data_IF_333925632342
#
_entry.id   IF_333925632342
#
_cell.length_a   1.000
_cell.length_b   1.000
_cell.length_c   1.000
_cell.angle_alpha   90.00
_cell.angle_beta   90.00
_cell.angle_gamma   90.00
#
_symmetry.space_group_name_H-M   'P 1'
#
loop_
_entity.id
_entity.type
_entity.pdbx_description
1 polymer ?
#
# COMPACT_ATOMS: atom_id res chain seq x y z
N UNK A 1 -8.58 20.63 4.66
CA UNK A 1 -7.08 19.79 4.77
C UNK A 1 -7.95 18.50 4.42
N UNK A 2 -9.16 17.73 4.80
CA UNK A 2 -9.30 16.41 4.29
C UNK A 2 -9.69 16.19 2.50
N UNK A 3 -10.10 17.18 1.91
CA UNK A 3 -10.11 17.20 0.27
C UNK A 3 -8.12 16.65 -0.52
N UNK A 4 -7.32 17.50 0.51
CA UNK A 4 -5.79 17.22 0.09
C UNK A 4 -5.66 15.99 -0.02
N UNK A 5 -5.81 15.42 1.78
CA UNK A 5 -5.73 14.05 2.12
C UNK A 5 -6.29 13.23 1.35
N UNK A 6 -7.34 13.44 0.79
CA UNK A 6 -8.00 11.97 0.18
C UNK A 6 -7.25 11.76 -1.24
N UNK A 7 -6.92 13.45 -1.91
CA UNK A 7 -6.08 13.49 -2.97
C UNK A 7 -5.03 12.50 -2.87
N UNK A 8 -4.35 13.09 -1.75
CA UNK A 8 -3.05 12.16 -1.22
C UNK A 8 -3.19 10.74 -1.41
N UNK A 9 -4.23 10.19 -0.31
CA UNK A 9 -4.38 8.74 -0.72
C UNK A 9 -4.56 7.99 -1.79
N UNK A 10 -5.86 8.85 -2.65
CA UNK A 10 -5.82 8.34 -3.70
C UNK A 10 -4.08 8.07 -4.95
N UNK A 11 -3.77 9.70 -4.95
CA UNK A 11 -2.65 9.93 -5.29
C UNK A 11 -1.53 8.94 -5.17
N UNK A 12 -1.20 8.14 -3.82
CA UNK A 12 -0.35 7.39 -3.21
C UNK A 12 -0.39 5.85 -4.04
N UNK A 13 -1.57 5.35 -4.27
CA UNK A 13 -1.65 4.36 -4.36
C UNK A 13 -1.29 3.83 -5.63
N UNK A 14 -1.03 5.00 -6.85
CA UNK A 14 -0.56 5.45 -8.18
C UNK A 14 1.15 5.46 -7.77
N UNK A 15 1.31 5.70 -7.00
CA UNK A 15 2.98 6.40 -6.41
C UNK A 15 3.56 5.23 -6.14
N UNK A 16 2.80 3.92 -5.35
CA UNK A 16 3.12 2.79 -4.96
C UNK A 16 3.27 1.85 -6.35
N UNK A 17 2.41 1.49 -7.44
CA UNK A 17 2.27 1.15 -8.29
C UNK A 17 3.42 0.95 -9.09
N UNK A 18 4.16 2.81 -9.65
CA UNK A 18 4.78 3.16 -10.66
C UNK A 18 5.93 3.12 -10.22
N UNK A 19 6.58 3.49 -8.47
CA UNK A 19 7.76 2.95 -8.13
C UNK A 19 8.12 1.85 -7.70
N UNK A 20 7.28 1.11 -7.78
CA UNK A 20 7.48 -0.49 -7.54
C UNK A 20 8.26 -1.19 -9.10
N UNK A 21 7.78 -0.41 -10.15
CA UNK A 21 8.18 -0.83 -11.31
C UNK A 21 9.58 -0.19 -11.75
N UNK A 22 9.81 0.75 -11.54
CA UNK A 22 11.15 1.84 -11.07
C UNK A 22 12.15 1.31 -9.91
N UNK A 23 11.51 0.01 -8.73
CA UNK A 23 12.79 -0.77 -8.52
C UNK A 23 12.88 -1.51 -8.82
N UNK A 24 12.03 -2.29 -9.66
CA UNK A 24 12.40 -3.68 -10.54
C UNK A 24 13.66 -3.08 -11.51
N UNK A 25 13.62 -2.33 -12.10
CA UNK A 25 14.79 -1.20 -12.96
C UNK A 25 15.51 -0.82 -11.95
N UNK A 26 15.94 -0.99 -11.27
CA UNK A 26 16.91 -0.77 -10.00
C UNK A 26 17.30 1.08 -9.88
N UNK A 27 16.81 1.86 -10.14
CA UNK A 27 16.75 3.39 -10.08
C UNK A 27 16.02 3.60 -8.40
N UNK A 28 16.55 3.97 -7.52
CA UNK A 28 16.50 3.99 -6.09
C UNK A 28 16.15 5.35 -5.69
N UNK A 29 16.36 6.47 -6.28
CA UNK A 29 16.79 7.40 -6.30
C UNK A 29 14.87 8.60 -6.56
N UNK A 30 14.68 8.00 -7.63
CA UNK A 30 13.49 8.49 -8.01
C UNK A 30 12.11 8.49 -6.57
N UNK A 31 12.14 6.98 -6.15
CA UNK A 31 11.60 6.82 -5.02
C UNK A 31 11.30 7.25 -4.19
N UNK A 32 12.68 7.42 -3.43
CA UNK A 32 12.91 8.09 -2.31
C UNK A 32 12.23 9.79 -2.53
N UNK A 33 12.37 10.61 -4.05
CA UNK A 33 11.61 11.74 -3.97
C UNK A 33 10.27 11.69 -3.82
N UNK A 34 9.58 10.50 -4.89
CA UNK A 34 8.60 10.08 -4.84
C UNK A 34 7.86 9.97 -3.68
N UNK A 35 8.56 9.52 -2.58
CA UNK A 35 7.44 9.27 -1.60
C UNK A 35 7.67 10.54 -0.33
N UNK A 36 8.87 11.10 -0.40
CA UNK A 36 9.18 12.41 0.49
C UNK A 36 8.68 13.39 -0.13
N UNK A 37 8.32 13.67 -0.97
CA UNK A 37 7.34 14.46 -1.29
C UNK A 37 5.48 13.94 -0.83
N UNK A 38 5.13 12.74 -0.83
CA UNK A 38 3.97 12.23 -0.21
C UNK A 38 3.69 12.76 1.13
N UNK A 39 5.69 12.27 1.88
CA UNK A 39 5.43 12.37 3.51
C UNK A 39 5.15 13.95 3.64
N UNK A 40 5.94 14.83 2.95
CA UNK A 40 5.39 16.27 3.76
C UNK A 40 3.97 16.66 3.58
N UNK A 41 3.51 16.47 2.00
CA UNK A 41 1.87 16.48 1.89
C UNK A 41 1.13 16.02 2.80
N UNK A 42 1.60 14.74 3.22
CA UNK A 42 0.73 14.57 4.56
C UNK A 42 0.91 14.56 6.03
N UNK A 43 2.27 15.14 6.18
CA UNK A 43 2.79 16.18 7.35
C UNK A 43 2.18 17.31 7.79
N UNK A 44 1.51 18.55 6.33
CA UNK A 44 1.23 19.40 6.40
C UNK A 44 -0.08 18.86 6.81
N UNK A 45 -1.13 17.93 6.21
CA UNK A 45 -2.27 17.63 6.17
C UNK A 45 -2.83 17.69 7.72
N UNK A 46 -1.90 16.42 8.49
CA UNK A 46 -1.49 15.88 10.03
C UNK A 46 -1.41 16.95 11.15
N UNK A 47 -0.38 18.21 10.70
CA UNK A 47 -0.90 19.18 11.64
C UNK A 47 -1.77 20.35 11.31
N UNK A 48 -1.55 20.60 10.68
CA UNK A 48 -2.62 21.67 9.98
C UNK A 48 -4.34 21.50 9.71
N UNK A 49 -4.63 19.89 10.58
CA UNK A 49 -6.17 19.52 10.75
C UNK A 49 -6.63 20.43 11.86
N UNK A 50 -7.88 20.89 11.45
CA UNK A 50 -8.85 21.68 12.52
C UNK A 50 -9.72 20.58 13.62
N UNK A 51 -9.45 21.16 14.28
CA UNK A 51 -9.66 20.46 15.87
C UNK A 51 -11.73 20.62 15.90
N UNK A 52 -12.28 21.06 14.73
CA UNK A 52 -13.81 20.47 14.97
C UNK A 52 -14.03 19.33 14.33
N UNK A 53 -14.93 19.02 15.46
CA UNK A 53 -15.89 17.53 15.43
C UNK A 53 -15.64 17.28 13.71
N UNK A 54 -16.85 17.71 13.13
CA UNK A 54 -16.54 17.15 11.83
C UNK A 54 -15.69 17.31 11.18
N UNK A 55 -14.27 17.78 11.48
CA UNK A 55 -13.32 18.02 10.44
C UNK A 55 -12.52 17.10 10.94
N UNK A 56 -12.56 16.52 11.97
CA UNK A 56 -11.56 15.59 12.49
C UNK A 56 -12.06 14.47 12.30
N UNK A 57 -13.65 14.02 12.07
CA UNK A 57 -14.34 12.69 11.97
C UNK A 57 -13.96 12.25 10.37
N UNK A 58 -14.09 13.43 9.72
CA UNK A 58 -13.92 13.03 8.03
C UNK A 58 -12.27 12.79 7.85
N UNK A 59 -11.36 13.46 8.67
CA UNK A 59 -10.01 13.18 8.60
C UNK A 59 -9.37 11.75 8.85
N UNK A 60 -10.12 11.30 10.40
CA UNK A 60 -10.10 9.77 10.72
C UNK A 60 -10.80 9.07 9.69
N UNK A 61 -11.74 9.25 9.14
CA UNK A 61 -12.54 8.65 8.17
C UNK A 61 -11.90 8.31 6.95
N UNK A 62 -10.89 9.38 6.57
CA UNK A 62 -10.13 9.20 5.28
C UNK A 62 -9.10 8.25 5.82
N UNK A 63 -8.41 8.37 6.41
CA UNK A 63 -6.97 7.50 7.07
C UNK A 63 -7.57 6.56 7.63
N UNK A 64 -8.43 6.05 7.80
CA UNK A 64 -9.16 4.42 8.02
C UNK A 64 -9.34 4.03 7.05
N UNK A 65 -9.96 4.48 5.70
CA UNK A 65 -10.66 3.89 4.60
C UNK A 65 -8.67 3.44 3.95
N UNK A 66 -7.83 4.54 4.32
CA UNK A 66 -6.27 4.29 4.13
C UNK A 66 -6.01 3.20 4.60
N UNK A 67 -6.09 3.27 5.72
CA UNK A 67 -5.43 1.75 6.33
C UNK A 67 -6.31 0.21 6.07
N UNK A 68 -7.32 0.90 5.60
CA UNK A 68 -7.82 -0.76 5.35
C UNK A 68 -7.53 -1.24 3.96
N UNK A 69 -7.79 -0.39 2.70
CA UNK A 69 -6.85 -0.10 1.37
C UNK A 69 -5.81 -0.77 1.08
N UNK A 70 -4.59 -0.34 1.86
CA UNK A 70 -3.67 -0.06 1.60
C UNK A 70 -3.28 -1.99 3.02
N UNK A 71 -3.88 -2.04 4.24
CA UNK A 71 -3.46 -2.89 4.87
C UNK A 71 -3.73 -4.59 3.87
N UNK A 72 -5.18 -3.86 2.95
CA UNK A 72 -5.80 -5.55 1.90
C UNK A 72 -4.56 -5.29 0.83
N UNK A 73 -3.92 -4.47 0.47
CA UNK A 73 -2.99 -4.72 -0.83
C UNK A 73 -1.94 -5.22 0.03
N UNK A 74 -1.37 -5.00 1.05
CA UNK A 74 -0.41 -5.69 1.89
C UNK A 74 -0.11 -6.68 1.95
N UNK A 75 -1.32 -7.22 2.22
CA UNK A 75 -2.00 -9.18 2.69
C UNK A 75 -1.97 -9.80 1.40
N UNK A 76 -2.54 -8.40 0.00
CA UNK A 76 -2.95 -9.55 -1.38
C UNK A 76 -1.15 -9.97 -2.20
N UNK A 77 -0.20 -8.47 -1.31
CA UNK A 77 0.92 -8.22 -1.85
C UNK A 77 1.62 -9.70 -1.67
N UNK A 78 1.60 -10.10 -0.29
CA UNK A 78 2.38 -11.36 0.48
C UNK A 78 1.47 -12.36 -0.12
N UNK A 79 -0.07 -12.80 -0.13
CA UNK A 79 -0.21 -13.81 -0.88
C UNK A 79 -0.35 -13.58 -1.85
N UNK A 80 0.33 -13.67 -3.42
CA UNK A 80 1.32 -14.21 -4.40
C UNK A 80 2.06 -14.93 -4.68
N UNK A 81 1.83 -16.31 -2.95
CA UNK A 81 1.99 -17.38 -3.07
C UNK A 81 2.25 -18.53 -3.97
N UNK A 82 1.36 -18.19 -4.96
CA UNK A 82 1.40 -19.75 -6.22
C UNK A 82 2.56 -19.36 -7.29
N UNK A 83 2.87 -17.77 -7.00
CA UNK A 83 4.51 -17.70 -7.90
C UNK A 83 5.43 -18.30 -8.09
N UNK A 84 6.13 -18.35 -6.78
CA UNK A 84 7.11 -19.29 -6.15
C UNK A 84 6.95 -20.71 -7.16
N UNK A 85 5.81 -21.41 -6.36
CA UNK A 85 5.62 -22.94 -6.40
C UNK A 85 5.58 -23.24 -8.32
N UNK A 86 5.27 -22.29 -9.17
CA UNK A 86 5.64 -21.88 -10.61
C UNK A 86 6.92 -22.43 -10.69
N UNK A 87 7.82 -21.26 -10.19
CA UNK A 87 9.04 -21.21 -10.86
C UNK A 87 10.31 -22.37 -10.59
N UNK A 88 9.73 -22.71 -8.99
CA UNK A 88 10.36 -24.07 -8.75
C UNK A 88 10.10 -25.40 -9.24
N UNK A 89 8.54 -24.96 -10.22
CA UNK A 89 8.27 -26.80 -10.96
C UNK A 89 8.75 -26.19 -12.34
N UNK A 90 9.14 -25.11 -12.55
CA UNK A 90 9.72 -24.87 -13.68
C UNK A 90 11.60 -25.59 -14.12
N UNK A 91 12.10 -25.06 -12.88
CA UNK A 91 13.73 -25.22 -12.54
C UNK A 91 13.64 -26.58 -12.26
N UNK A 92 12.73 -27.42 -12.08
CA UNK A 92 13.04 -29.07 -11.13
C UNK A 92 12.94 -30.18 -12.63
N UNK A 93 12.73 -29.71 -14.00
CA UNK A 93 12.60 -30.64 -14.99
C UNK A 93 14.44 -30.58 -15.61
N UNK A 94 15.31 -31.84 -15.58
CA UNK A 94 16.28 -31.65 -16.02
C UNK A 94 16.05 -32.10 -17.62
N UNK A 95 15.14 -32.54 -18.06
CA UNK A 95 15.40 -33.22 -18.77
C UNK A 95 14.89 -32.50 -20.24
N UNK A 96 14.76 -31.62 -20.47
CA UNK A 96 14.20 -30.08 -21.44
C UNK A 96 14.93 -28.80 -21.39
N UNK A 97 16.19 -28.51 -22.02
CA UNK A 97 16.61 -27.80 -22.48
C UNK A 97 16.14 -26.45 -22.17
N UNK A 98 16.49 -25.39 -21.61
CA UNK A 98 15.16 -24.27 -21.48
C UNK A 98 15.48 -23.09 -22.84
N UNK A 99 14.37 -23.17 -23.98
CA UNK A 99 14.39 -22.48 -24.37
C UNK A 99 14.11 -21.33 -24.04
N UNK A 100 14.64 -20.31 -24.47
CA UNK A 100 15.18 -19.02 -24.53
C UNK A 100 13.58 -18.03 -23.66
N UNK A 101 12.76 -18.42 -24.54
CA UNK A 101 11.09 -18.16 -24.04
C UNK A 101 11.15 -17.87 -22.52
N UNK A 102 11.24 -19.48 -22.86
CA UNK A 102 11.35 -20.04 -20.72
C UNK A 102 12.10 -19.47 -20.07
N UNK A 103 13.05 -18.60 -20.18
CA UNK A 103 14.07 -18.18 -19.38
C UNK A 103 12.96 -16.04 -19.22
N UNK A 104 13.15 -15.70 -20.41
CA UNK A 104 12.40 -14.48 -20.13
C UNK A 104 10.77 -14.33 -19.95
N UNK A 105 10.56 -15.49 -19.67
CA UNK A 105 9.01 -16.04 -18.23
C UNK A 105 9.92 -16.30 -17.55
N UNK A 106 10.60 -16.57 -16.80
CA UNK A 106 11.28 -16.94 -15.29
C UNK A 106 11.74 -15.56 -15.02
N UNK A 107 12.18 -14.91 -15.60
CA UNK A 107 12.94 -13.55 -15.24
C UNK A 107 11.46 -12.19 -14.97
N UNK A 108 10.75 -12.47 -16.18
CA UNK A 108 9.78 -11.46 -16.06
C UNK A 108 8.62 -12.02 -14.77
N UNK A 109 8.60 -13.12 -14.19
CA UNK A 109 8.01 -13.37 -13.20
C UNK A 109 8.61 -13.21 -11.90
N UNK A 110 9.95 -13.41 -11.98
CA UNK A 110 10.71 -12.83 -10.69
C UNK A 110 10.58 -11.56 -10.62
N UNK A 111 10.78 -10.50 -11.62
CA UNK A 111 10.49 -8.83 -11.91
C UNK A 111 9.32 -8.55 -11.08
N UNK A 112 8.27 -9.45 -11.49
CA UNK A 112 6.99 -9.03 -10.84
C UNK A 112 6.72 -9.69 -9.45
N UNK A 113 7.42 -10.55 -9.38
CA UNK A 113 7.32 -11.49 -7.46
C UNK A 113 7.96 -10.41 -6.80
N UNK A 114 9.52 -9.62 -7.09
CA UNK A 114 10.35 -8.59 -6.53
C UNK A 114 8.86 -7.44 -6.25
N UNK A 115 8.52 -6.66 -7.70
CA UNK A 115 7.79 -5.58 -7.87
C UNK A 115 6.42 -5.89 -6.57
N UNK A 116 5.51 -6.93 -6.89
CA UNK A 116 4.70 -7.50 -5.51
C UNK A 116 5.18 -7.37 -4.66
N UNK A 117 6.51 -7.72 -4.08
CA UNK A 117 6.98 -7.56 -2.25
C UNK A 117 7.00 -6.52 -1.90
N UNK A 118 7.65 -5.31 -3.28
CA UNK A 118 7.71 -4.79 -2.78
C UNK A 118 6.99 -3.18 -2.41
N UNK A 119 5.52 -3.45 -3.35
CA UNK A 119 4.09 -2.74 -3.23
C UNK A 119 3.73 -3.19 -1.91
N UNK A 120 3.96 -4.34 -1.50
CA UNK A 120 3.49 -5.04 -0.36
C UNK A 120 3.78 -4.43 1.31
N UNK A 121 4.95 -4.46 1.06
CA UNK A 121 6.20 -3.53 2.46
C UNK A 121 5.29 -2.14 2.08
N UNK A 122 5.60 -1.46 1.27
CA UNK A 122 5.28 -0.48 1.04
C UNK A 122 4.13 -0.03 1.52
N UNK A 123 2.85 -0.48 1.07
CA UNK A 123 1.46 -0.45 1.39
C UNK A 123 1.33 -0.87 2.68
N UNK A 124 1.98 -1.75 3.39
CA UNK A 124 2.01 -1.97 4.67
C UNK A 124 2.66 -0.93 6.21
N UNK A 125 3.68 -0.58 5.36
CA UNK A 125 3.97 1.13 5.92
C UNK A 125 3.03 2.27 5.85
N UNK A 126 2.71 2.68 4.63
CA UNK A 126 1.72 3.54 4.76
C UNK A 126 0.40 3.05 5.49
N UNK A 127 0.07 1.49 5.54
CA UNK A 127 -1.35 1.31 6.49
C UNK A 127 -0.87 1.55 7.68
N UNK A 128 0.22 1.15 8.65
CA UNK A 128 0.83 1.47 9.79
C UNK A 128 0.82 2.95 10.23
N UNK A 129 0.83 4.10 9.16
CA UNK A 129 0.92 5.43 8.87
C UNK A 129 0.03 5.97 9.29
N UNK A 130 -1.08 5.68 8.90
CA UNK A 130 -2.02 5.60 8.96
C UNK A 130 -2.70 5.27 10.26
N UNK A 131 -2.73 4.03 10.49
CA UNK A 131 -2.84 3.44 12.22
C UNK A 131 -2.46 4.57 13.13
N UNK A 132 -1.11 4.73 12.87
CA UNK A 132 -0.47 5.81 14.46
C UNK A 132 -1.55 7.01 13.73
N UNK A 133 -1.27 7.86 12.98
CA UNK A 133 -1.90 9.03 12.94
C UNK A 133 -4.01 9.33 13.40
N UNK A 134 -4.11 7.86 12.69
CA UNK A 134 -6.08 7.86 13.56
C UNK A 134 -5.65 7.87 15.22
N UNK A 135 -4.71 7.41 15.78
CA UNK A 135 -4.51 6.94 17.25
C UNK A 135 -3.92 8.49 18.40
N UNK A 136 -3.66 9.10 17.21
CA UNK A 136 -2.96 10.34 17.29
C UNK A 136 -3.92 11.40 17.80
N UNK A 137 -5.19 11.41 16.79
CA UNK A 137 -5.93 11.84 16.43
C UNK A 137 -7.25 11.89 17.22
N UNK A 138 -7.37 10.85 17.54
CA UNK A 138 -8.59 9.94 18.11
C UNK A 138 -9.13 10.45 19.32
N UNK A 139 -9.90 10.92 19.69
CA UNK A 139 -10.97 11.82 20.71
C UNK A 139 -12.03 10.56 21.45
N UNK A 140 -11.79 10.28 22.36
CA UNK A 140 -12.88 8.95 22.92
C UNK A 140 -14.33 8.98 22.58
N UNK A 141 -15.06 9.98 22.12
CA UNK A 141 -16.19 9.87 21.37
C UNK A 141 -16.06 9.38 19.91
N UNK A 142 -15.21 9.94 18.96
CA UNK A 142 -14.91 9.42 18.12
C UNK A 142 -14.47 7.61 17.62
N UNK A 143 -14.19 7.22 19.10
CA UNK A 143 -13.33 5.87 18.98
C UNK A 143 -14.52 4.67 18.59
N UNK A 144 -15.98 4.78 19.57
CA UNK A 144 -17.17 4.50 18.77
C UNK A 144 -17.89 4.36 17.56
N UNK A 145 -17.83 5.37 17.10
CA UNK A 145 -18.62 5.81 15.79
C UNK A 145 -17.34 5.08 14.95
N UNK A 146 -15.83 4.59 14.86
CA UNK A 146 -15.04 4.54 14.05
C UNK A 146 -14.76 2.81 14.46
N UNK A 147 -15.21 2.71 15.51
CA UNK A 147 -15.31 0.87 15.72
C UNK A 147 -16.65 0.35 14.52
N UNK A 148 -17.75 1.32 14.90
CA UNK A 148 -18.81 1.12 13.74
C UNK A 148 -18.94 1.04 11.83
N UNK A 149 -17.98 2.08 11.87
CA UNK A 149 -17.68 2.11 10.68
C UNK A 149 -16.13 0.93 10.06
N UNK A 150 -15.65 0.63 11.03
CA UNK A 150 -14.43 -0.50 10.82
C UNK A 150 -15.22 -1.34 11.08
N UNK A 151 -16.65 -2.24 11.13
CA UNK A 151 -17.38 -3.25 11.34
C UNK A 151 -18.18 -2.96 9.83
N UNK A 152 -18.36 -1.96 9.76
CA UNK A 152 -19.10 -1.90 8.01
C UNK A 152 -18.40 -1.73 6.78
N UNK A 153 -17.20 -1.40 6.65
CA UNK A 153 -16.29 -1.58 5.94
C UNK A 153 -15.83 -2.77 5.77
N UNK A 154 -15.52 -3.93 6.57
CA UNK A 154 -14.90 -4.90 6.82
C UNK A 154 -15.94 -6.00 5.85
N UNK A 155 -17.39 -5.78 6.60
CA UNK A 155 -18.60 -6.24 5.52
C UNK A 155 -18.74 -6.00 4.12
N UNK A 156 -18.26 -5.21 3.86
CA UNK A 156 -18.06 -4.68 2.39
C UNK A 156 -16.99 -5.38 1.41
N UNK A 157 -16.26 -5.80 2.21
CA UNK A 157 -14.55 -6.29 1.77
C UNK A 157 -14.83 -7.62 1.76
N UNK A 158 -15.65 -8.42 2.39
CA UNK A 158 -15.81 -9.97 2.61
C UNK A 158 -17.30 -10.35 1.48
#
# INVERSE_FOLDING_TARGET
>A
MTYLLLFLMAGLYYVVYITSVIYTEGIKLLQWIAYGICAIVFLITFLFVDSSFSTLQNYIFVLTIGFVVYGWLAIKSFCTRPYQVKIESMESNPNHPLIKEKYEEVESLQINLASAKYKGVISGIISVICMIAIKLKLTPILKEDLAGGLFTIGLILF
#
